data_IF_962146984788
#
_entry.id   IF_962146984788
#
_cell.length_a   1.000
_cell.length_b   1.000
_cell.length_c   1.000
_cell.angle_alpha   90.00
_cell.angle_beta   90.00
_cell.angle_gamma   90.00
#
_symmetry.space_group_name_H-M   'P 1'
#
loop_
_entity.id
_entity.type
_entity.pdbx_description
1 polymer ?
#
# COMPACT_ATOMS: atom_id res chain seq x y z
N UNK A 1 -20.85 12.37 1.61
CA UNK A 1 -20.99 11.92 2.99
C UNK A 1 -19.43 13.62 3.14
N UNK A 2 -19.50 14.08 4.17
CA UNK A 2 -19.11 14.95 4.51
C UNK A 2 -17.46 14.28 4.87
N UNK A 3 -16.62 15.02 4.46
CA UNK A 3 -15.25 14.77 5.31
C UNK A 3 -14.93 14.93 6.83
N UNK A 4 -13.85 14.15 7.21
CA UNK A 4 -13.80 14.09 8.17
C UNK A 4 -12.70 15.30 8.41
N UNK A 5 -12.14 16.45 7.82
CA UNK A 5 -11.86 17.75 7.71
C UNK A 5 -12.66 18.57 8.18
N UNK A 6 -14.22 18.25 8.28
CA UNK A 6 -15.28 19.22 8.29
C UNK A 6 -16.20 18.65 9.38
N UNK A 7 -15.74 17.92 10.16
CA UNK A 7 -16.85 17.00 11.23
C UNK A 7 -16.46 18.09 12.45
N UNK A 8 -17.32 17.93 13.50
CA UNK A 8 -16.81 18.30 14.93
C UNK A 8 -16.55 16.92 16.11
N UNK A 9 -16.12 17.54 17.02
CA UNK A 9 -15.68 16.77 17.66
C UNK A 9 -16.43 15.26 17.79
N UNK A 10 -17.96 15.79 18.12
CA UNK A 10 -18.81 15.04 18.33
C UNK A 10 -19.51 14.35 17.32
N UNK A 11 -19.56 14.44 16.08
CA UNK A 11 -19.33 14.05 14.67
C UNK A 11 -18.04 13.12 14.30
N UNK A 12 -17.01 13.31 14.55
CA UNK A 12 -15.94 12.21 14.36
C UNK A 12 -15.62 11.67 15.49
N UNK A 13 -16.37 11.35 16.84
CA UNK A 13 -16.20 10.33 17.61
C UNK A 13 -17.77 9.55 17.08
N UNK A 14 -18.68 9.82 17.19
CA UNK A 14 -20.02 8.65 16.70
C UNK A 14 -19.54 8.60 14.84
N UNK A 15 -18.32 9.00 14.60
CA UNK A 15 -18.44 8.16 12.96
C UNK A 15 -17.11 7.28 13.63
N UNK A 16 -16.62 7.77 14.33
CA UNK A 16 -15.26 6.18 14.56
C UNK A 16 -15.92 5.25 15.03
N UNK A 17 -16.83 5.42 16.31
CA UNK A 17 -17.59 4.35 16.80
C UNK A 17 -18.11 3.64 16.16
N UNK A 18 -18.95 4.54 15.20
CA UNK A 18 -20.09 3.71 13.82
C UNK A 18 -19.28 3.02 12.45
N UNK A 19 -18.30 3.66 12.56
CA UNK A 19 -17.20 2.54 11.63
C UNK A 19 -15.84 1.77 11.98
N UNK A 20 -15.80 2.11 13.02
CA UNK A 20 -14.50 1.57 13.51
C UNK A 20 -14.58 0.60 14.79
N UNK A 21 -15.98 1.22 15.52
CA UNK A 21 -15.99 0.59 16.65
C UNK A 21 -14.89 1.27 17.75
N UNK A 22 -14.67 2.75 17.44
CA UNK A 22 -13.60 2.89 18.12
C UNK A 22 -13.71 4.25 19.00
N UNK A 23 -14.00 4.35 20.61
CA UNK A 23 -14.36 6.21 20.94
C UNK A 23 -13.41 7.03 21.41
N UNK A 24 -13.47 7.79 20.70
CA UNK A 24 -12.14 8.97 20.71
C UNK A 24 -12.96 9.89 21.94
N UNK A 25 -11.77 10.01 22.31
CA UNK A 25 -11.40 11.25 23.46
C UNK A 25 -11.37 12.29 23.17
N UNK A 26 -12.42 13.14 23.26
CA UNK A 26 -13.46 14.35 23.44
C UNK A 26 -12.68 15.20 23.81
N UNK A 27 -11.63 15.41 25.23
CA UNK A 27 -10.62 15.98 25.52
C UNK A 27 -9.75 16.65 24.63
N UNK A 28 -9.12 15.70 23.68
CA UNK A 28 -7.94 15.94 22.94
C UNK A 28 -8.42 17.04 21.77
N UNK A 29 -7.96 17.56 20.81
CA UNK A 29 -7.32 18.46 20.39
C UNK A 29 -8.11 17.62 18.74
N UNK A 30 -9.21 18.69 18.09
CA UNK A 30 -9.60 18.32 17.29
C UNK A 30 -8.83 17.78 15.84
N UNK A 31 -7.78 18.72 15.78
CA UNK A 31 -6.46 17.88 14.61
C UNK A 31 -6.25 16.45 15.05
N UNK A 32 -5.74 16.23 16.58
CA UNK A 32 -5.83 15.02 16.89
C UNK A 32 -6.75 13.63 16.84
N UNK A 33 -8.11 14.16 16.83
CA UNK A 33 -9.00 13.29 16.41
C UNK A 33 -9.10 13.47 14.95
N UNK A 34 -9.41 13.60 14.11
CA UNK A 34 -9.08 14.61 12.69
C UNK A 34 -7.84 12.88 12.09
N UNK A 35 -6.97 12.97 12.86
CA UNK A 35 -5.99 12.27 12.56
C UNK A 35 -6.08 10.72 12.83
N UNK A 36 -6.44 11.15 14.04
CA UNK A 36 -7.27 9.47 14.35
C UNK A 36 -8.08 8.76 13.39
N UNK A 37 -9.04 9.21 12.97
CA UNK A 37 -9.92 8.75 12.33
C UNK A 37 -9.88 8.78 10.93
N UNK A 38 -8.14 9.48 10.64
CA UNK A 38 -7.96 9.32 9.40
C UNK A 38 -6.71 8.04 9.18
N UNK A 39 -6.12 8.25 10.30
CA UNK A 39 -5.96 7.02 10.42
C UNK A 39 -6.16 5.35 10.24
N UNK A 40 -7.60 5.61 10.99
CA UNK A 40 -8.79 4.22 11.50
C UNK A 40 -9.16 3.96 9.95
N UNK A 41 -9.43 4.96 8.89
CA UNK A 41 -10.04 5.27 7.67
C UNK A 41 -8.35 4.64 6.59
N UNK A 42 -7.79 5.13 6.85
CA UNK A 42 -6.08 4.56 6.20
C UNK A 42 -6.38 2.72 6.36
N UNK A 43 -6.33 2.31 8.06
CA UNK A 43 -6.57 1.03 8.72
C UNK A 43 -7.23 0.06 7.33
N UNK A 44 -8.40 0.79 7.39
CA UNK A 44 -9.27 -0.31 6.79
C UNK A 44 -9.49 -0.38 5.79
N UNK A 45 -8.90 0.90 4.48
CA UNK A 45 -8.16 0.65 3.08
C UNK A 45 -7.45 -0.17 2.83
N UNK A 46 -6.31 -0.46 4.25
CA UNK A 46 -5.25 -1.91 4.22
C UNK A 46 -5.71 -2.87 4.43
N UNK A 47 -7.14 -2.91 5.27
CA UNK A 47 -7.21 -4.09 4.98
C UNK A 47 -8.10 -4.67 3.93
N UNK A 48 -9.13 -4.33 3.04
CA UNK A 48 -9.46 -4.33 1.65
C UNK A 48 -8.20 -4.60 0.82
N UNK A 49 -6.97 -4.00 1.06
CA UNK A 49 -5.68 -4.56 0.67
C UNK A 49 -5.45 -5.28 1.34
N UNK A 50 -5.19 -6.81 1.22
CA UNK A 50 -3.83 -7.17 0.90
C UNK A 50 -3.20 -7.13 -0.33
N UNK A 51 -2.23 -5.99 -0.41
CA UNK A 51 -1.80 -5.55 -1.22
C UNK A 51 -0.40 -5.24 0.31
N UNK A 52 0.07 -6.61 0.48
CA UNK A 52 1.28 -6.13 1.19
C UNK A 52 2.34 -5.15 0.79
N UNK A 53 2.75 -4.28 1.56
CA UNK A 53 3.72 -3.34 1.50
C UNK A 53 4.97 -3.15 0.14
N UNK A 54 5.21 -1.82 -0.54
CA UNK A 54 5.79 -2.13 -1.25
C UNK A 54 6.30 -1.01 -0.89
N UNK A 55 7.39 -0.85 0.28
CA UNK A 55 8.27 0.62 0.36
C UNK A 55 9.43 0.02 -0.40
N UNK A 56 9.56 0.78 -1.52
CA UNK A 56 10.73 1.69 -2.22
C UNK A 56 10.06 2.03 -3.63
N UNK A 57 9.94 3.04 -3.53
CA UNK A 57 10.02 3.98 -4.99
C UNK A 57 11.13 3.76 -5.88
N UNK A 58 12.09 3.02 -5.66
CA UNK A 58 13.69 2.73 -6.16
C UNK A 58 13.66 1.52 -6.50
N UNK A 59 12.60 0.91 -7.24
CA UNK A 59 12.07 -0.19 -8.02
C UNK A 59 12.43 -0.12 -8.97
N UNK A 60 13.97 -0.14 -9.85
CA UNK A 60 13.67 -0.06 -11.50
C UNK A 60 13.15 -0.37 -11.87
N UNK A 61 12.36 -0.58 -12.80
CA UNK A 61 11.17 -1.52 -13.43
C UNK A 61 12.18 -2.44 -14.10
N UNK A 62 12.30 -3.85 -12.96
CA UNK A 62 12.93 -5.14 -13.56
C UNK A 62 12.01 -5.47 -14.92
N UNK A 63 12.64 -5.21 -16.01
CA UNK A 63 12.41 -5.05 -17.29
C UNK A 63 12.67 -6.61 -17.94
N UNK A 64 13.43 -7.52 -17.10
CA UNK A 64 14.14 -8.46 -17.52
C UNK A 64 14.09 -9.51 -16.45
N UNK A 65 13.76 -10.76 -16.70
CA UNK A 65 13.59 -11.96 -15.41
C UNK A 65 14.87 -13.15 -16.39
N UNK A 66 15.56 -13.69 -15.63
CA UNK A 66 16.46 -14.82 -15.68
C UNK A 66 16.31 -15.83 -15.17
N UNK A 67 16.51 -17.21 -15.46
CA UNK A 67 15.95 -18.36 -15.09
C UNK A 67 17.43 -18.68 -14.71
N UNK A 68 18.20 -18.85 -13.48
CA UNK A 68 19.64 -19.64 -13.06
C UNK A 68 19.86 -20.49 -14.14
N UNK A 69 19.06 -21.72 -13.73
CA UNK A 69 19.32 -22.96 -14.63
C UNK A 69 19.63 -23.56 -15.94
N UNK A 70 18.67 -22.47 -17.03
CA UNK A 70 18.17 -22.99 -18.27
C UNK A 70 19.41 -21.27 -18.97
N UNK A 71 19.37 -19.96 -18.32
CA UNK A 71 19.96 -18.94 -18.86
C UNK A 71 18.98 -18.16 -19.50
N UNK A 72 17.60 -18.74 -19.87
CA UNK A 72 16.48 -17.77 -19.87
C UNK A 72 16.12 -17.10 -20.14
N UNK A 73 15.97 -15.48 -20.74
CA UNK A 73 15.87 -14.40 -20.58
C UNK A 73 14.55 -14.05 -20.77
N UNK A 74 13.46 -13.76 -19.96
CA UNK A 74 12.13 -13.39 -20.38
C UNK A 74 11.68 -11.77 -20.10
N UNK A 75 10.89 -10.90 -20.32
CA UNK A 75 10.25 -9.81 -20.52
C UNK A 75 9.58 -9.66 -19.01
N UNK A 76 10.22 -9.02 -17.96
CA UNK A 76 9.54 -9.35 -16.85
C UNK A 76 7.58 -8.60 -16.96
N UNK A 77 6.89 -9.84 -16.55
CA UNK A 77 5.03 -9.66 -16.43
C UNK A 77 4.74 -9.45 -14.92
N UNK A 78 3.50 -9.39 -14.63
CA UNK A 78 3.39 -9.31 -13.32
C UNK A 78 3.31 -10.86 -12.82
N UNK A 79 3.03 -11.86 -13.64
CA UNK A 79 2.78 -13.37 -13.05
C UNK A 79 4.18 -13.52 -13.04
N UNK A 80 5.63 -13.21 -14.06
CA UNK A 80 7.04 -13.96 -13.90
C UNK A 80 7.50 -13.29 -12.73
N UNK A 81 7.21 -12.22 -12.17
CA UNK A 81 7.78 -11.64 -11.25
C UNK A 81 7.22 -12.00 -9.51
N UNK A 82 6.03 -12.99 -9.42
CA UNK A 82 5.67 -13.53 -8.32
C UNK A 82 6.28 -14.67 -7.97
N UNK A 83 7.78 -15.08 -9.43
CA UNK A 83 7.88 -16.62 -9.54
C UNK A 83 9.46 -16.76 -8.79
N UNK A 84 9.57 -17.47 -7.70
CA UNK A 84 10.86 -17.31 -6.91
C UNK A 84 12.33 -17.80 -7.90
N UNK A 85 11.61 -18.77 -8.97
CA UNK A 85 12.55 -19.57 -9.33
C UNK A 85 13.43 -18.53 -10.38
N UNK A 86 12.69 -17.35 -10.61
CA UNK A 86 13.54 -16.29 -11.71
C UNK A 86 13.69 -14.82 -10.99
N UNK A 87 15.37 -14.64 -11.75
CA UNK A 87 16.13 -13.53 -10.95
C UNK A 87 16.46 -12.47 -12.13
N UNK A 88 15.82 -10.81 -11.44
CA UNK A 88 15.98 -10.18 -11.65
C UNK A 88 17.63 -10.20 -13.03
N UNK A 89 17.47 -9.44 -14.42
CA UNK A 89 18.70 -9.28 -14.88
C UNK A 89 18.40 -8.11 -15.76
N UNK A 90 19.55 -7.44 -16.32
CA UNK A 90 19.41 -6.28 -17.09
C UNK A 90 19.59 -6.80 -18.66
N UNK A 91 18.61 -5.86 -19.55
CA UNK A 91 18.79 -6.29 -21.12
C UNK A 91 19.92 -6.99 -21.54
N UNK A 92 19.46 -8.12 -22.43
CA UNK A 92 20.55 -9.26 -23.13
C UNK A 92 21.12 -8.00 -24.15
N UNK A 93 22.38 -7.64 -23.68
CA UNK A 93 23.35 -6.75 -24.54
C UNK A 93 23.63 -7.52 -26.08
N UNK A 94 22.69 -7.17 -26.85
CA UNK A 94 23.06 -7.07 -28.27
C UNK A 94 24.41 -6.92 -28.63
N UNK A 95 25.33 -7.89 -28.72
CA UNK A 95 26.31 -7.93 -29.32
C UNK A 95 26.31 -7.34 -31.12
N UNK A 96 26.60 -6.02 -30.98
CA UNK A 96 26.29 -5.47 -32.67
C UNK A 96 27.23 -6.14 -33.40
#
# INVERSE_FOLDING_TARGET
>A
MKQPSQMTKDELEAYAKEKHGVDLDKREKIDDLRAKVAKLDSEISDKEVDASAVPNEDAEQVKYLKHPKTGVVMVATKALLKRSDLQPCEAPKKDA
#
